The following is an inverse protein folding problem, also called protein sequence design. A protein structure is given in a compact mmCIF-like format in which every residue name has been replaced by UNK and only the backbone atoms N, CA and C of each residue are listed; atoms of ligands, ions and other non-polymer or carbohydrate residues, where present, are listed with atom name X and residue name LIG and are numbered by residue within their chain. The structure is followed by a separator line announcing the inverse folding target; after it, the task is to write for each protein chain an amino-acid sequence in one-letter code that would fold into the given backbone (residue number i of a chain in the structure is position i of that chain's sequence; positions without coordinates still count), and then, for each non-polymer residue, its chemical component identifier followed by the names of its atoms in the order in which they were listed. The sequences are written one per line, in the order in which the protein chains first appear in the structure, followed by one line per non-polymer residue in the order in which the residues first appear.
data_IF_787693444219
#
_entry.id   IF_787693444219
#
_cell.length_a   1.000
_cell.length_b   1.000
_cell.length_c   1.000
_cell.angle_alpha   90.00
_cell.angle_beta   90.00
_cell.angle_gamma   90.00
#
_symmetry.space_group_name_H-M   'P 1'
#
loop_
_entity.id
_entity.type
_entity.pdbx_description
1 polymer ?
#
# COMPACT_ATOMS: atom_id res chain seq x y z
N UNK A 1 -76.61 -7.81 -29.82
CA UNK A 1 -75.04 -7.16 -30.45
C UNK A 1 -74.09 -6.97 -29.49
N UNK A 2 -73.21 -8.19 -29.69
CA UNK A 2 -71.96 -8.76 -29.04
C UNK A 2 -70.91 -8.01 -29.17
N UNK A 3 -70.60 -6.99 -28.17
CA UNK A 3 -69.18 -6.46 -28.45
C UNK A 3 -68.25 -7.34 -28.34
N UNK A 4 -67.65 -7.24 -28.61
CA UNK A 4 -65.75 -8.08 -28.86
C UNK A 4 -64.89 -7.28 -28.34
N UNK A 5 -64.70 -7.14 -27.14
CA UNK A 5 -63.23 -6.53 -26.65
C UNK A 5 -61.83 -6.96 -26.53
N UNK A 6 -61.38 -6.49 -27.83
CA UNK A 6 -59.95 -6.78 -28.15
C UNK A 6 -58.93 -6.14 -27.02
N UNK A 7 -58.27 -6.68 -26.08
CA UNK A 7 -57.79 -6.02 -25.16
C UNK A 7 -56.14 -6.62 -25.83
N UNK A 8 -55.28 -5.11 -26.46
CA UNK A 8 -54.57 -5.01 -26.84
C UNK A 8 -53.04 -5.43 -25.95
N UNK A 9 -52.49 -6.37 -25.92
CA UNK A 9 -51.37 -6.73 -24.48
C UNK A 9 -49.88 -5.55 -25.62
N UNK A 10 -49.84 -4.99 -24.64
CA UNK A 10 -48.52 -4.10 -24.37
C UNK A 10 -47.91 -4.26 -23.89
N UNK A 11 -46.91 -5.52 -24.76
CA UNK A 11 -45.57 -6.31 -24.45
C UNK A 11 -44.26 -4.89 -24.43
N UNK A 12 -44.18 -4.21 -23.09
CA UNK A 12 -43.23 -3.44 -22.64
C UNK A 12 -41.37 -4.47 -22.45
N UNK A 13 -41.01 -4.40 -23.91
CA UNK A 13 -39.78 -4.67 -23.79
C UNK A 13 -38.57 -3.92 -23.23
N UNK A 14 -38.14 -4.52 -21.80
CA UNK A 14 -37.25 -3.73 -21.52
C UNK A 14 -35.82 -3.77 -21.71
N UNK A 15 -35.33 -3.01 -22.85
CA UNK A 15 -33.64 -2.62 -23.13
C UNK A 15 -32.84 -2.84 -22.13
N UNK A 16 -32.29 -3.90 -21.17
CA UNK A 16 -31.13 -3.64 -20.26
C UNK A 16 -30.27 -3.48 -21.50
N UNK A 17 -30.19 -2.36 -21.18
CA UNK A 17 -28.82 -1.59 -21.57
C UNK A 17 -27.71 -1.92 -20.85
N UNK A 18 -26.81 -3.04 -21.41
CA UNK A 18 -25.60 -3.33 -20.92
C UNK A 18 -24.78 -2.24 -20.21
N UNK A 19 -23.82 -1.94 -19.11
CA UNK A 19 -23.73 -0.91 -18.35
C UNK A 19 -22.61 -0.93 -19.06
N UNK A 20 -21.18 -0.46 -19.24
CA UNK A 20 -20.26 -0.67 -19.70
C UNK A 20 -19.13 -0.59 -18.04
N UNK A 21 -17.95 -0.38 -18.32
CA UNK A 21 -16.69 -0.54 -17.54
C UNK A 21 -17.29 0.92 -16.61
N UNK A 22 -17.19 0.99 -15.29
CA UNK A 22 -17.85 2.02 -14.32
C UNK A 22 -16.68 1.67 -13.61
N UNK A 23 -15.94 3.19 -13.13
CA UNK A 23 -15.27 3.43 -11.85
C UNK A 23 -16.32 3.20 -10.77
N UNK A 24 -15.38 2.67 -10.23
CA UNK A 24 -16.42 2.09 -8.57
C UNK A 24 -15.13 2.70 -7.53
N UNK A 25 -15.83 2.94 -6.32
CA UNK A 25 -15.18 3.72 -5.09
C UNK A 25 -15.24 2.76 -4.22
N UNK A 26 -14.65 2.11 -3.48
CA UNK A 26 -14.96 1.21 -2.17
C UNK A 26 -14.95 2.10 -0.96
N UNK A 27 -15.91 2.17 -0.39
CA UNK A 27 -15.71 2.91 1.27
C UNK A 27 -14.78 2.27 2.57
N UNK A 28 -14.07 3.58 3.24
CA UNK A 28 -13.56 2.64 4.16
C UNK A 28 -13.97 3.78 5.31
N UNK A 29 -13.69 3.23 6.53
CA UNK A 29 -14.02 4.17 7.79
C UNK A 29 -12.69 4.14 8.36
N UNK A 30 -11.65 3.39 8.47
CA UNK A 30 -10.81 3.59 8.91
C UNK A 30 -9.32 2.79 8.37
N UNK A 31 -9.05 3.51 7.36
CA UNK A 31 -7.60 3.12 6.10
C UNK A 31 -6.64 2.01 7.59
N UNK A 32 -6.47 1.04 7.78
CA UNK A 32 -5.49 0.07 8.40
C UNK A 32 -4.67 -0.82 7.79
N UNK A 33 -3.57 -0.46 7.69
CA UNK A 33 -2.44 -1.03 6.42
C UNK A 33 -1.24 -1.55 7.10
N UNK A 34 -0.37 -2.60 6.71
CA UNK A 34 0.98 -2.97 7.27
C UNK A 34 1.49 -3.19 6.18
N UNK A 35 2.04 -2.45 5.57
CA UNK A 35 3.15 -3.20 4.51
C UNK A 35 4.56 -3.73 5.25
N UNK A 36 4.25 -5.61 4.48
CA UNK A 36 5.46 -6.25 4.66
C UNK A 36 6.76 -6.26 3.93
N UNK A 37 7.75 -5.19 3.69
CA UNK A 37 8.81 -4.75 3.11
C UNK A 37 9.72 -6.45 3.79
N UNK A 38 9.59 -7.00 2.37
CA UNK A 38 10.84 -8.41 2.07
C UNK A 38 11.56 -8.25 0.73
N UNK A 39 12.38 -7.16 0.28
CA UNK A 39 13.11 -7.02 -0.91
C UNK A 39 14.37 -7.79 -0.88
N UNK A 40 14.27 -8.73 -2.23
CA UNK A 40 15.64 -9.38 -2.40
C UNK A 40 16.98 -8.04 -2.89
N UNK A 41 16.64 -7.16 -2.74
CA UNK A 41 17.62 -5.78 -3.61
C UNK A 41 16.99 -4.37 -3.03
N UNK A 42 18.64 -3.74 -2.17
CA UNK A 42 18.03 -2.64 -1.68
C UNK A 42 17.67 -1.49 -2.65
N UNK A 43 17.51 -1.19 -3.71
CA UNK A 43 17.32 -0.48 -4.86
C UNK A 43 15.67 -0.61 -5.16
N UNK A 44 15.00 -1.82 -4.68
CA UNK A 44 13.85 -2.01 -4.79
C UNK A 44 12.93 -0.94 -4.22
N UNK A 45 13.92 -0.19 -2.96
CA UNK A 45 13.13 0.55 -1.92
C UNK A 45 12.53 1.36 -2.53
N UNK A 46 12.60 2.13 -3.70
CA UNK A 46 11.83 3.35 -4.44
C UNK A 46 10.50 2.52 -4.89
N UNK A 47 10.95 1.67 -5.34
CA UNK A 47 9.70 1.41 -5.95
C UNK A 47 8.55 0.38 -5.32
N UNK A 48 8.78 -0.04 -3.68
CA UNK A 48 8.15 -0.30 -2.37
C UNK A 48 7.37 1.06 -1.66
N UNK A 49 8.20 2.27 -1.70
CA UNK A 49 7.70 3.56 -1.41
C UNK A 49 6.74 4.17 -2.16
N UNK A 50 6.80 3.61 -3.37
CA UNK A 50 5.67 4.39 -4.39
C UNK A 50 4.31 3.20 -4.08
N UNK A 51 4.06 2.35 -3.44
CA UNK A 51 2.87 1.55 -3.29
C UNK A 51 2.57 2.22 -2.14
N UNK A 52 2.99 2.83 -0.95
CA UNK A 52 2.27 3.73 0.35
C UNK A 52 1.82 4.80 -0.59
N UNK A 53 2.63 5.61 -1.44
CA UNK A 53 2.02 6.62 -2.16
C UNK A 53 0.71 5.93 -3.04
N UNK A 54 0.44 4.93 -3.76
CA UNK A 54 -0.58 4.60 -4.47
C UNK A 54 -1.59 4.07 -3.30
N UNK A 55 -1.19 4.27 -1.71
CA UNK A 55 -2.69 3.99 -1.07
C UNK A 55 -2.89 5.75 -0.47
N UNK A 56 -2.26 6.20 -0.63
CA UNK A 56 -2.39 7.28 0.46
C UNK A 56 -2.88 8.63 -0.35
N UNK A 57 -2.36 8.47 -2.13
CA UNK A 57 -2.79 9.75 -2.60
C UNK A 57 -4.21 9.35 -2.94
N UNK A 58 -5.05 8.03 -3.59
CA UNK A 58 -6.45 8.70 -3.75
C UNK A 58 -7.28 8.35 -2.57
N UNK A 59 -6.63 7.92 -1.59
CA UNK A 59 -7.74 8.31 -0.19
C UNK A 59 -7.40 9.85 0.38
N UNK A 60 -6.64 10.64 0.08
CA UNK A 60 -6.39 11.97 0.48
C UNK A 60 -7.18 12.84 -0.30
N UNK A 61 -7.68 12.15 -1.76
CA UNK A 61 -8.11 13.01 -2.63
C UNK A 61 -9.90 12.28 -3.02
N UNK A 62 -10.87 12.89 -3.52
CA UNK A 62 -12.19 12.74 -3.54
C UNK A 62 -12.60 11.62 -3.98
N UNK A 63 -13.26 10.60 -3.65
CA UNK A 63 -14.64 11.07 -2.49
C UNK A 63 -14.10 10.53 -1.20
N UNK A 64 -12.80 10.59 -0.77
CA UNK A 64 -12.32 10.03 0.26
C UNK A 64 -12.05 11.23 1.22
N UNK A 65 -10.71 12.18 0.54
CA UNK A 65 -10.59 13.10 1.57
C UNK A 65 -10.16 12.67 3.31
N UNK A 66 -9.33 11.79 3.11
CA UNK A 66 -9.13 11.94 4.51
C UNK A 66 -7.33 12.61 4.66
N UNK A 67 -7.67 13.14 5.43
CA UNK A 67 -6.18 13.56 6.14
C UNK A 67 -4.97 12.03 6.75
N UNK A 68 -3.88 12.60 5.97
CA UNK A 68 -2.87 11.57 6.07
C UNK A 68 -3.15 10.52 7.60
N UNK A 69 -3.44 11.39 8.93
CA UNK A 69 -3.53 11.12 10.18
C UNK A 69 -4.40 10.29 10.44
N UNK A 70 -5.66 10.27 9.26
CA UNK A 70 -6.70 9.59 9.30
C UNK A 70 -6.33 7.70 8.97
N UNK A 71 -5.33 8.07 8.23
CA UNK A 71 -4.66 6.71 7.94
C UNK A 71 -3.44 6.13 8.89
N UNK A 72 -3.43 4.62 9.03
CA UNK A 72 -2.70 3.93 10.14
C UNK A 72 -2.06 3.23 8.88
N UNK A 73 -0.88 3.69 9.20
CA UNK A 73 0.07 2.64 8.38
C UNK A 73 1.20 2.46 8.70
N UNK A 74 1.52 0.94 8.79
CA UNK A 74 3.02 0.36 9.65
C UNK A 74 3.46 -0.06 8.05
N UNK A 75 4.93 -0.43 7.90
CA UNK A 75 5.80 -0.09 6.90
C UNK A 75 7.08 -1.39 8.06
N UNK A 76 7.56 -2.17 7.88
CA UNK A 76 8.07 -3.31 8.43
C UNK A 76 8.85 -3.75 7.33
N UNK A 77 10.23 -3.68 7.61
CA UNK A 77 11.49 -4.11 7.02
C UNK A 77 12.63 -4.73 7.49
N UNK A 78 12.59 -5.76 6.93
CA UNK A 78 13.11 -7.23 7.31
C UNK A 78 14.05 -7.76 5.73
N UNK A 79 13.96 -7.15 4.92
CA UNK A 79 15.31 -8.30 4.03
C UNK A 79 16.03 -7.33 3.33
N UNK A 80 16.74 -7.05 2.29
CA UNK A 80 17.73 -6.86 1.81
C UNK A 80 17.82 -5.28 1.94
N UNK A 81 16.64 -4.44 1.87
CA UNK A 81 16.44 -3.15 1.85
C UNK A 81 16.76 -2.48 3.25
N UNK A 82 17.16 -3.61 4.22
CA UNK A 82 17.24 -2.83 5.87
C UNK A 82 18.70 -2.04 5.91
N UNK A 83 19.25 -1.98 4.83
CA UNK A 83 20.78 -1.45 4.39
C UNK A 83 20.63 0.00 4.55
N UNK A 84 19.33 0.40 3.88
CA UNK A 84 18.60 1.37 3.13
C UNK A 84 18.36 2.65 4.29
N UNK A 85 18.35 2.28 5.36
CA UNK A 85 17.55 2.69 6.80
C UNK A 85 18.87 3.03 7.59
N UNK A 86 19.82 2.23 7.17
CA UNK A 86 21.33 2.69 8.13
C UNK A 86 21.63 3.88 7.88
N UNK A 87 22.03 4.78 9.38
CA UNK A 87 22.66 6.40 9.30
C UNK A 87 24.28 6.05 8.46
N UNK A 88 24.87 5.02 8.66
CA UNK A 88 26.48 4.81 7.61
C UNK A 88 25.76 4.79 6.02
N UNK A 89 25.00 4.49 5.60
CA UNK A 89 24.47 4.47 4.23
C UNK A 89 23.72 5.21 3.79
N UNK A 90 23.04 6.41 4.36
CA UNK A 90 22.34 7.58 4.33
C UNK A 90 22.41 8.20 2.76
N UNK A 91 23.68 8.66 2.85
CA UNK A 91 24.37 9.59 1.11
C UNK A 91 24.21 8.57 0.02
N UNK A 92 24.21 7.28 0.13
CA UNK A 92 24.11 6.14 -0.75
C UNK A 92 22.59 6.42 -1.42
N UNK A 93 21.25 6.19 -0.19
CA UNK A 93 20.20 6.03 -0.16
C UNK A 93 18.97 7.26 0.14
N UNK A 94 20.09 8.31 0.08
CA UNK A 94 19.59 9.80 0.20
C UNK A 94 17.87 9.75 0.11
N UNK A 95 17.73 9.89 -1.09
CA UNK A 95 16.02 10.02 -1.36
C UNK A 95 15.14 9.18 -1.39
N UNK A 96 15.42 8.07 -0.60
CA UNK A 96 14.53 7.34 -0.33
C UNK A 96 14.13 7.16 1.22
N UNK A 97 15.68 7.42 1.95
CA UNK A 97 15.52 7.84 3.12
C UNK A 97 14.61 9.37 3.52
N UNK A 98 15.17 10.39 2.88
CA UNK A 98 14.17 11.67 2.59
C UNK A 98 12.51 11.01 2.44
N UNK A 99 12.33 10.33 1.91
CA UNK A 99 11.14 9.89 1.05
C UNK A 99 10.33 9.17 2.58
N UNK A 100 11.03 8.32 2.91
CA UNK A 100 10.39 7.91 4.22
C UNK A 100 10.50 9.09 5.08
N UNK A 101 11.23 9.83 5.74
CA UNK A 101 11.34 10.69 6.72
C UNK A 101 10.04 11.29 6.48
N UNK A 102 9.89 11.86 5.10
CA UNK A 102 8.70 12.42 4.81
C UNK A 102 6.90 11.84 5.11
N UNK A 103 7.39 10.08 4.93
CA UNK A 103 5.76 9.60 4.96
C UNK A 103 5.43 9.56 6.62
N UNK A 104 6.98 9.33 7.39
CA UNK A 104 7.21 9.38 9.14
C UNK A 104 6.35 10.46 9.25
N UNK A 105 6.25 11.60 9.06
CA UNK A 105 5.94 12.91 9.19
C UNK A 105 4.80 13.25 8.92
N UNK A 106 4.09 12.12 8.06
CA UNK A 106 2.63 12.27 8.06
C UNK A 106 1.89 10.90 8.62
N UNK A 107 2.60 10.39 9.56
CA UNK A 107 1.89 9.60 10.39
C UNK A 107 2.34 8.27 9.90
N UNK A 108 3.04 8.11 9.23
CA UNK A 108 3.22 6.54 8.94
C UNK A 108 4.75 6.23 9.87
N UNK A 109 4.83 4.66 10.33
CA UNK A 109 5.75 4.20 11.48
C UNK A 109 6.58 3.19 10.70
N UNK A 110 7.50 3.55 10.44
CA UNK A 110 9.17 2.52 9.56
C UNK A 110 9.45 1.45 11.08
N UNK A 111 9.66 0.46 10.72
CA UNK A 111 9.63 -0.71 11.61
C UNK A 111 10.72 -1.84 11.40
N UNK A 112 12.30 -1.75 11.78
CA UNK A 112 12.84 -2.64 11.58
C UNK A 112 12.60 -4.19 12.42
N UNK A 113 12.79 -5.70 11.69
CA UNK A 113 12.93 -6.68 12.40
C UNK A 113 14.54 -6.45 13.03
N UNK A 114 14.68 -6.50 14.48
CA UNK A 114 15.75 -6.97 15.09
C UNK A 114 16.41 -8.23 14.85
N UNK A 115 15.85 -9.51 14.40
CA UNK A 115 15.94 -10.30 13.87
C UNK A 115 16.86 -10.29 12.43
N UNK A 116 16.82 -10.00 11.71
CA UNK A 116 17.00 -9.05 10.14
C UNK A 116 18.28 -8.31 10.85
N UNK A 117 18.07 -7.43 11.86
CA UNK A 117 19.44 -6.41 12.23
C UNK A 117 20.34 -7.06 12.48
N UNK A 118 20.24 -8.03 13.18
CA UNK A 118 21.13 -8.92 14.28
C UNK A 118 22.28 -9.94 13.08
N UNK A 119 21.59 -10.31 11.39
CA UNK A 119 21.58 -10.97 10.69
C UNK A 119 22.91 -9.85 9.91
N UNK A 120 22.37 -9.00 9.90
CA UNK A 120 23.27 -7.46 8.81
C UNK A 120 24.36 -7.12 9.69
N UNK A 121 24.21 -7.39 11.11
CA UNK A 121 25.51 -6.69 12.31
C UNK A 121 25.34 -5.65 12.23
N UNK A 122 23.33 -4.86 12.35
CA UNK A 122 23.62 -3.90 12.72
C UNK A 122 22.78 -3.53 14.14
N UNK A 123 23.13 -2.29 14.73
CA UNK A 123 22.85 -1.93 16.00
C UNK A 123 21.65 -1.32 15.91
N UNK A 124 20.48 -1.03 16.96
CA UNK A 124 19.45 0.01 17.47
C UNK A 124 19.85 1.17 16.87
N UNK A 125 21.54 1.71 17.37
CA UNK A 125 21.95 3.07 17.09
C UNK A 125 22.52 3.30 15.63
N UNK A 126 22.48 2.57 14.61
CA UNK A 126 22.14 2.85 13.42
C UNK A 126 21.62 2.96 12.56
N UNK A 127 20.24 3.29 13.23
CA UNK A 127 19.40 3.31 12.11
C UNK A 127 18.83 4.34 12.16
N UNK A 128 18.48 5.15 11.06
CA UNK A 128 17.72 6.62 11.35
C UNK A 128 16.25 7.03 12.35
N UNK A 129 16.70 8.10 13.06
CA UNK A 129 15.34 8.39 13.77
C UNK A 129 14.31 8.08 14.23
N UNK A 130 13.75 8.08 12.69
CA UNK A 130 12.71 7.80 12.73
C UNK A 130 12.23 6.38 12.68
N UNK A 131 13.09 5.44 12.83
CA UNK A 131 12.83 4.21 12.87
C UNK A 131 12.64 3.51 14.16
N UNK A 132 11.71 2.26 14.10
CA UNK A 132 11.60 1.40 15.36
C UNK A 132 12.06 0.50 15.74
N UNK A 133 13.27 -0.37 15.69
CA UNK A 133 13.54 -1.77 16.24
C UNK A 133 12.40 -2.41 16.72
N UNK A 134 11.88 -3.64 16.03
CA UNK A 134 11.32 -4.26 16.92
C UNK A 134 11.37 -5.94 16.98
N UNK A 135 11.07 -6.80 18.20
CA UNK A 135 12.02 -8.28 18.11
C UNK A 135 11.59 -9.16 16.63
N UNK A 136 10.59 -9.02 15.72
CA UNK A 136 10.71 -9.61 14.36
C UNK A 136 9.98 -9.01 13.40
N UNK A 137 9.79 -9.51 12.62
CA UNK A 137 8.69 -8.84 11.48
C UNK A 137 7.61 -9.92 11.63
N UNK A 138 8.10 -10.87 11.67
CA UNK A 138 6.54 -12.11 11.83
C UNK A 138 5.65 -11.44 13.62
N UNK A 139 6.22 -11.22 14.21
CA UNK A 139 5.53 -11.05 15.58
C UNK A 139 4.65 -9.81 15.01
N UNK A 140 5.55 -8.83 14.69
CA UNK A 140 4.80 -7.71 13.80
C UNK A 140 3.74 -7.45 13.02
N UNK A 141 3.73 -8.61 12.28
CA UNK A 141 2.47 -8.85 11.13
C UNK A 141 1.68 -9.30 11.89
N UNK A 142 1.42 -10.52 12.64
CA UNK A 142 0.75 -11.13 13.36
C UNK A 142 0.25 -10.10 14.42
N UNK A 143 0.88 -9.25 15.13
CA UNK A 143 0.13 -8.56 16.15
C UNK A 143 -0.66 -7.13 15.26
N UNK A 144 -0.54 -6.97 13.82
CA UNK A 144 -0.95 -5.77 13.11
C UNK A 144 -2.41 -6.45 12.92
N UNK A 145 -2.50 -7.65 12.28
CA UNK A 145 -3.35 -8.37 11.67
C UNK A 145 -4.55 -8.80 12.46
N UNK A 146 -3.93 -9.41 13.79
CA UNK A 146 -5.17 -8.68 14.91
C UNK A 146 -5.33 -8.22 15.38
N UNK A 147 -5.39 -6.63 14.89
CA UNK A 147 -5.69 -5.57 15.29
C UNK A 147 -6.62 -4.70 13.73
N UNK A 148 -6.77 -5.61 13.07
CA UNK A 148 -7.68 -5.23 11.98
C UNK A 148 -6.62 -4.95 10.61
N UNK A 149 -5.69 -4.77 10.56
CA UNK A 149 -4.82 -4.49 9.12
C UNK A 149 -4.44 -5.46 8.23
N UNK A 150 -5.02 -4.88 6.67
CA UNK A 150 -4.54 -5.36 5.79
C UNK A 150 -3.34 -5.65 5.60
N UNK A 151 -2.78 -6.76 5.15
CA UNK A 151 -1.50 -6.65 4.81
C UNK A 151 -0.88 -6.74 3.47
N UNK A 152 0.05 -5.86 3.00
CA UNK A 152 0.43 -5.17 1.53
C UNK A 152 1.76 -6.09 1.49
N UNK A 153 1.97 -6.91 0.64
CA UNK A 153 3.50 -6.98 0.31
C UNK A 153 3.92 -6.49 -0.99
N UNK A 154 4.16 -5.58 -1.50
CA UNK A 154 5.20 -5.35 -2.36
C UNK A 154 5.97 -6.22 -3.10
N UNK A 155 5.25 -6.79 -3.96
CA UNK A 155 5.88 -7.35 -5.18
C UNK A 155 6.42 -7.01 -6.48
N UNK A 156 7.91 -6.51 -6.16
CA UNK A 156 8.25 -5.77 -6.95
C UNK A 156 8.92 -6.19 -8.16
N UNK A 157 8.69 -6.59 -9.37
CA UNK A 157 8.76 -7.34 -10.70
C UNK A 157 9.49 -6.38 -11.80
N UNK A 158 11.02 -7.31 -12.43
CA UNK A 158 11.19 -5.89 -13.56
C UNK A 158 9.95 -5.89 -14.74
N UNK A 159 9.94 -4.66 -15.49
CA UNK A 159 9.58 -4.14 -16.35
C UNK A 159 10.29 -4.68 -17.89
N UNK A 160 10.10 -5.76 -18.27
CA UNK A 160 10.54 -6.25 -19.75
C UNK A 160 9.98 -5.56 -20.89
N UNK A 161 9.37 -5.00 -21.00
CA UNK A 161 8.43 -4.05 -21.94
C UNK A 161 8.10 -2.71 -21.94
N UNK A 162 7.92 -2.09 -22.62
CA UNK A 162 7.69 -0.21 -22.53
C UNK A 162 6.28 -0.61 -22.54
N UNK A 163 5.56 0.66 -22.40
CA UNK A 163 3.96 0.43 -22.54
C UNK A 163 3.60 0.50 -24.05
N UNK A 164 4.63 0.94 -24.64
CA UNK A 164 4.53 1.26 -26.32
C UNK A 164 4.01 -0.21 -26.94
N UNK A 165 5.22 -1.39 -26.60
CA UNK A 165 5.08 -2.79 -26.81
C UNK A 165 4.29 -3.24 -26.63
N UNK A 166 3.40 -3.22 -25.33
CA UNK A 166 2.34 -3.91 -24.85
C UNK A 166 0.99 -3.05 -25.10
N UNK A 167 0.70 -2.25 -25.52
CA UNK A 167 -0.18 -1.49 -25.59
C UNK A 167 -1.52 -1.77 -27.10
#
# INVERSE_FOLDING_TARGET
MRYVIFALLVCATTLTQAEGPRYVTPSYEEPKVVYDFYLDDPQKIHAALFWIRSLMNPLMEEPYNFAPEMMDIKVVIHGAEIVTVAKKNYAKYKDAVDRMRYYASLGVEFKVCGLAAQDFDYQLKDFQDFIEVVPSAFTELVHWQQQGYAVIQPNIVPRHYTIEEIR
#
